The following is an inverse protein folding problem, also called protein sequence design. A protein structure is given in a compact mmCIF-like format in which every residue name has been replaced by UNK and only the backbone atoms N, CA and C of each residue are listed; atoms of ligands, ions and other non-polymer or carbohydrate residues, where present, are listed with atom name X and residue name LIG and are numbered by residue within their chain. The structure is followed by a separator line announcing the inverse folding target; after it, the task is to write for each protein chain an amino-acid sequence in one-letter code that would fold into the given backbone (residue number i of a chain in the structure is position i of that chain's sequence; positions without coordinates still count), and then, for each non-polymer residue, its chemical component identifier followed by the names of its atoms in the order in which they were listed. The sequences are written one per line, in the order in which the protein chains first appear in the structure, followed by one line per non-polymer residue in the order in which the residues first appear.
data_IF_194464523890
#
_entry.id   IF_194464523890
#
_cell.length_a   1.000
_cell.length_b   1.000
_cell.length_c   1.000
_cell.angle_alpha   90.00
_cell.angle_beta   90.00
_cell.angle_gamma   90.00
#
_symmetry.space_group_name_H-M   'P 1'
#
loop_
_entity.id
_entity.type
_entity.pdbx_description
1 polymer ?
#
# COMPACT_ATOMS: atom_id res chain seq x y z
N UNK A 1 22.49 1.22 -12.35
CA UNK A 1 22.37 2.33 -11.54
C UNK A 1 21.04 2.43 -11.70
N UNK A 2 20.31 2.15 -10.71
CA UNK A 2 19.04 2.66 -10.61
C UNK A 2 18.29 3.92 -10.13
N UNK A 3 18.10 4.47 -10.58
CA UNK A 3 17.77 6.13 -10.31
C UNK A 3 16.25 6.07 -9.77
N UNK A 4 16.22 6.51 -8.18
CA UNK A 4 15.58 6.33 -7.52
C UNK A 4 14.18 7.08 -8.26
N UNK A 5 13.00 6.56 -8.08
CA UNK A 5 11.79 7.94 -8.54
C UNK A 5 11.66 8.88 -7.38
N UNK A 6 12.10 8.80 -5.85
CA UNK A 6 11.59 9.74 -4.98
C UNK A 6 12.66 10.52 -5.20
N UNK A 7 14.16 10.59 -6.08
CA UNK A 7 15.31 11.47 -6.28
C UNK A 7 14.67 13.14 -6.85
N UNK A 8 13.45 12.69 -7.63
CA UNK A 8 12.58 13.99 -8.21
C UNK A 8 11.62 14.80 -7.57
N UNK A 9 12.06 15.83 -7.24
CA UNK A 9 11.46 17.02 -6.33
C UNK A 9 10.24 17.02 -7.08
N UNK A 10 9.00 16.83 -6.47
CA UNK A 10 7.78 17.15 -6.64
C UNK A 10 7.62 18.69 -7.05
N UNK A 11 6.96 18.94 -8.25
CA UNK A 11 5.88 20.18 -8.64
C UNK A 11 5.57 21.24 -7.58
N UNK A 12 6.06 22.37 -7.65
CA UNK A 12 5.53 23.05 -5.89
C UNK A 12 3.80 23.15 -6.03
N UNK A 13 2.69 23.00 -5.22
CA UNK A 13 1.83 22.99 -5.05
C UNK A 13 0.54 21.76 -5.57
N UNK A 14 1.43 20.63 -5.43
CA UNK A 14 0.81 19.37 -5.74
C UNK A 14 0.04 18.72 -3.93
N UNK A 15 -0.75 18.00 -3.92
CA UNK A 15 -1.33 17.81 -2.55
C UNK A 15 -0.42 16.49 -2.48
N UNK A 16 0.12 16.62 -0.94
CA UNK A 16 0.72 15.50 -0.65
C UNK A 16 0.43 13.95 -1.22
N UNK A 17 -0.59 13.39 -1.12
CA UNK A 17 -1.55 12.19 -1.74
C UNK A 17 -1.30 11.96 -3.42
N UNK A 18 -1.53 13.20 -3.36
CA UNK A 18 -1.27 13.29 -5.27
C UNK A 18 0.27 12.53 -5.64
N UNK A 19 1.09 13.62 -5.05
CA UNK A 19 2.98 13.36 -5.02
C UNK A 19 2.82 11.75 -4.83
N UNK A 20 2.50 11.12 -3.55
CA UNK A 20 2.72 9.83 -3.04
C UNK A 20 2.02 8.50 -3.82
N UNK A 21 1.21 8.89 -4.85
CA UNK A 21 0.27 8.05 -5.41
C UNK A 21 1.03 8.24 -6.86
N UNK A 22 1.40 9.50 -7.33
CA UNK A 22 2.46 9.54 -8.30
C UNK A 22 4.04 8.66 -7.94
N UNK A 23 4.48 8.88 -7.09
CA UNK A 23 5.62 8.17 -7.12
C UNK A 23 5.25 6.89 -7.10
N UNK A 24 4.35 6.12 -6.13
CA UNK A 24 3.93 4.83 -6.55
C UNK A 24 3.78 4.19 -8.10
N UNK A 25 2.66 5.12 -8.79
CA UNK A 25 2.55 4.92 -10.10
C UNK A 25 3.86 5.08 -10.85
N UNK A 26 4.62 5.79 -10.91
CA UNK A 26 5.91 5.65 -11.36
C UNK A 26 7.41 4.17 -11.34
N UNK A 27 6.64 3.32 -9.97
CA UNK A 27 7.31 2.45 -9.79
C UNK A 27 6.19 1.16 -10.36
N UNK A 28 5.25 1.59 -10.97
CA UNK A 28 4.30 0.43 -11.47
C UNK A 28 3.42 -0.21 -10.71
N UNK A 29 3.10 0.28 -9.10
CA UNK A 29 2.38 0.26 -7.68
C UNK A 29 1.11 0.73 -8.20
N UNK A 30 0.06 0.14 -8.54
CA UNK A 30 -1.60 0.72 -8.47
C UNK A 30 -2.23 0.66 -7.47
N UNK A 31 -2.59 1.78 -7.04
CA UNK A 31 -3.45 1.96 -5.92
C UNK A 31 -4.78 1.61 -5.91
N UNK A 32 -5.72 1.36 -5.24
CA UNK A 32 -5.16 1.04 -3.85
C UNK A 32 -4.44 -0.34 -3.86
N UNK A 33 -3.89 -0.38 -2.62
CA UNK A 33 -3.22 -1.84 -2.22
C UNK A 33 -3.80 -3.11 -1.53
N UNK A 34 -3.94 -4.01 -1.20
CA UNK A 34 -4.89 -4.78 -1.03
C UNK A 34 -4.69 -6.06 -0.43
N UNK A 35 -4.55 -6.95 0.31
CA UNK A 35 -4.16 -8.09 0.89
C UNK A 35 -4.21 -9.25 -0.41
N UNK A 36 -3.35 -10.33 -0.68
CA UNK A 36 -3.50 -11.02 -1.69
C UNK A 36 -4.51 -12.33 -0.73
N UNK A 37 -5.54 -12.97 -1.76
CA UNK A 37 -6.43 -13.51 -0.98
C UNK A 37 -5.46 -15.08 -1.17
N UNK A 38 -4.60 -15.20 -1.21
CA UNK A 38 -3.96 -16.64 -1.45
C UNK A 38 -3.00 -16.68 -0.35
N UNK A 39 -1.66 -15.77 -0.25
CA UNK A 39 -0.88 -15.87 0.13
C UNK A 39 -0.83 -14.70 1.33
N UNK A 40 -0.67 -15.64 2.76
CA UNK A 40 -1.14 -14.57 4.19
C UNK A 40 0.50 -13.31 4.06
N UNK A 41 -0.08 -12.33 4.73
CA UNK A 41 1.08 -10.96 4.58
C UNK A 41 1.50 -10.61 3.29
N UNK A 42 1.25 -11.17 2.14
CA UNK A 42 1.63 -10.90 1.15
C UNK A 42 0.46 -9.62 -0.06
N UNK A 43 1.56 -8.17 0.29
CA UNK A 43 0.35 -7.20 -0.47
C UNK A 43 0.36 -6.63 -1.59
N UNK A 44 -0.67 -6.93 -2.66
CA UNK A 44 -0.76 -6.73 -4.55
C UNK A 44 -1.51 -5.65 -4.40
N UNK A 45 -0.78 -4.41 -5.41
CA UNK A 45 -1.68 -3.61 -6.06
C UNK A 45 -2.70 -3.99 -6.86
N UNK A 46 -3.78 -2.87 -6.76
CA UNK A 46 -4.78 -2.95 -7.65
C UNK A 46 -5.29 -3.84 -8.78
N UNK A 47 -4.27 -3.85 -9.52
CA UNK A 47 -3.69 -4.68 -10.95
C UNK A 47 -3.56 -6.27 -10.41
N UNK A 48 -3.27 -6.50 -9.19
CA UNK A 48 -3.01 -7.69 -8.28
C UNK A 48 -1.55 -8.11 -8.77
N UNK A 49 -0.31 -7.10 -8.93
CA UNK A 49 0.60 -7.38 -8.64
C UNK A 49 1.26 -7.43 -7.13
N UNK A 50 2.17 -8.54 -6.95
CA UNK A 50 2.86 -8.09 -5.76
C UNK A 50 3.99 -7.11 -5.67
N UNK A 51 3.67 -6.99 -4.83
CA UNK A 51 4.04 -5.13 -3.98
C UNK A 51 4.89 -5.25 -2.90
N UNK A 52 5.03 -5.95 -1.56
CA UNK A 52 5.72 -6.62 -0.60
C UNK A 52 4.92 -7.44 0.29
N UNK A 53 5.92 -8.17 0.88
CA UNK A 53 5.21 -9.55 1.83
C UNK A 53 5.77 -8.99 3.39
N UNK A 54 4.67 -9.16 4.19
CA UNK A 54 4.54 -8.87 5.56
C UNK A 54 5.79 -10.33 5.96
N UNK A 55 6.39 -10.16 7.11
CA UNK A 55 6.81 -11.64 7.71
C UNK A 55 7.72 -12.55 6.48
N UNK A 56 8.76 -11.98 6.01
CA UNK A 56 9.19 -12.99 4.95
C UNK A 56 9.28 -14.42 5.11
N UNK A 57 9.92 -14.56 6.39
CA UNK A 57 11.06 -15.55 7.11
C UNK A 57 9.90 -16.25 7.76
N UNK A 58 8.34 -16.16 7.92
CA UNK A 58 7.58 -16.89 8.91
C UNK A 58 8.11 -16.73 10.02
N UNK A 59 8.71 -15.71 10.86
CA UNK A 59 9.11 -16.01 11.80
C UNK A 59 7.89 -15.37 13.10
N UNK A 60 6.86 -14.67 12.96
CA UNK A 60 5.18 -14.33 13.44
C UNK A 60 4.63 -15.33 12.90
N UNK A 61 3.15 -15.37 13.61
CA UNK A 61 2.10 -16.19 13.68
C UNK A 61 1.46 -15.35 12.82
N UNK A 62 0.45 -16.06 11.58
CA UNK A 62 -0.42 -15.64 10.75
C UNK A 62 -1.05 -14.30 11.10
N UNK A 63 -1.76 -14.80 12.56
CA UNK A 63 -2.43 -13.75 12.85
C UNK A 63 -1.97 -12.42 13.39
N UNK A 64 -1.02 -12.49 13.97
CA UNK A 64 0.34 -10.80 14.05
C UNK A 64 0.45 -10.39 13.02
N UNK A 65 0.75 -11.31 11.63
CA UNK A 65 1.51 -10.95 10.08
C UNK A 65 -0.01 -10.52 9.56
N UNK A 66 -1.34 -10.95 10.09
CA UNK A 66 -2.52 -10.38 9.11
C UNK A 66 -2.45 -8.63 9.75
N UNK A 67 -2.42 -8.30 11.13
CA UNK A 67 -2.81 -7.00 11.90
C UNK A 67 -1.69 -6.35 11.30
N UNK A 68 -0.28 -6.83 11.37
CA UNK A 68 0.88 -6.01 10.97
C UNK A 68 0.39 -5.21 9.04
N UNK A 69 0.04 -6.31 8.08
CA UNK A 69 -0.25 -6.05 6.82
C UNK A 69 -1.51 -5.18 7.41
N UNK A 70 -2.86 -5.43 7.56
CA UNK A 70 -3.51 -4.18 8.10
C UNK A 70 -3.26 -3.05 8.03
N UNK A 71 -3.05 -2.88 9.22
CA UNK A 71 -2.49 -1.59 9.72
C UNK A 71 -1.67 -0.44 8.39
N UNK A 72 -0.62 -1.57 7.72
CA UNK A 72 0.20 -1.12 6.75
C UNK A 72 -0.46 -0.62 5.44
N UNK A 73 -1.56 -2.04 5.13
CA UNK A 73 -2.37 -1.08 3.94
C UNK A 73 -3.23 -0.01 4.17
N UNK A 74 -3.46 -0.02 5.12
CA UNK A 74 -4.58 1.74 6.33
C UNK A 74 -3.81 2.51 5.80
N UNK A 75 -2.39 2.38 6.43
CA UNK A 75 -1.32 3.93 6.60
C UNK A 75 -1.41 4.53 5.02
N UNK A 76 -0.74 3.53 4.35
CA UNK A 76 -0.53 3.86 2.63
C UNK A 76 -1.84 3.78 2.10
N UNK A 77 -2.94 3.26 2.00
CA UNK A 77 -4.07 3.11 1.32
C UNK A 77 -4.30 5.18 1.25
N UNK A 78 -4.73 6.00 3.07
CA UNK A 78 -4.67 6.64 3.72
C UNK A 78 -3.84 7.49 3.11
N UNK A 79 -2.56 7.73 2.62
CA UNK A 79 -1.46 8.36 2.37
C UNK A 79 -1.52 8.58 1.06
N UNK A 80 -2.14 7.91 0.33
CA UNK A 80 -2.40 7.71 -0.78
C UNK A 80 -3.74 8.35 -1.44
N UNK A 81 -4.76 8.57 -0.75
CA UNK A 81 -5.98 9.52 -0.24
C UNK A 81 -7.25 8.34 -0.68
N UNK A 82 -6.96 7.43 -0.17
CA UNK A 82 -7.99 6.13 -0.24
C UNK A 82 -8.43 5.51 0.93
N UNK A 83 -9.62 6.34 0.89
CA UNK A 83 -9.66 5.80 2.87
C UNK A 83 -10.81 4.63 2.64
N UNK A 84 -10.74 3.70 3.68
CA UNK A 84 -10.89 2.64 3.75
C UNK A 84 -12.55 2.88 3.37
N UNK A 85 -13.39 2.37 2.86
CA UNK A 85 -14.74 2.43 3.15
C UNK A 85 -15.62 1.81 4.39
N UNK A 86 -16.03 3.30 4.99
CA UNK A 86 -16.28 3.02 6.60
C UNK A 86 -17.78 2.34 6.21
N UNK A 87 -17.76 1.83 7.02
CA UNK A 87 -18.95 0.31 7.75
C UNK A 87 -19.96 1.36 7.47
N UNK A 88 -21.22 1.01 6.84
CA UNK A 88 -22.78 1.13 6.84
C UNK A 88 -23.04 0.81 8.64
N UNK A 89 -22.87 2.02 9.12
CA UNK A 89 -24.05 1.88 10.45
C UNK A 89 -24.92 1.72 10.04
N UNK A 90 -25.37 0.23 9.87
CA UNK A 90 -27.20 0.23 10.20
C UNK A 90 -27.07 -0.11 11.04
N UNK A 91 -28.21 1.40 11.46
CA UNK A 91 -28.96 1.48 12.93
C UNK A 91 -30.48 2.02 12.36
#
# INVERSE_FOLDING_TARGET
MATSALARQPAAGADPSTLFSAALSLLHVRMPLRHDATHCGTIVGADGNPVFVVDMNRERPDAEVTDIAELLLLAINVHAGYLPEGGRADG
#
